data_IF_414466143098
#
_entry.id   IF_414466143098
#
_cell.length_a   1.000
_cell.length_b   1.000
_cell.length_c   1.000
_cell.angle_alpha   90.00
_cell.angle_beta   90.00
_cell.angle_gamma   90.00
#
_symmetry.space_group_name_H-M   'P 1'
#
loop_
_entity.id
_entity.type
_entity.pdbx_description
1 polymer ?
#
# COMPACT_ATOMS: atom_id res chain seq x y z
N UNK A 1 3.67 41.45 38.45
CA UNK A 1 3.48 39.86 38.07
C UNK A 1 4.58 38.92 37.88
N UNK A 2 4.22 37.46 39.32
CA UNK A 2 5.27 36.46 38.89
C UNK A 2 5.12 35.99 37.15
N UNK A 3 6.05 35.47 36.37
CA UNK A 3 5.86 34.67 35.07
C UNK A 3 5.16 33.96 35.30
N UNK A 4 4.03 33.55 34.53
CA UNK A 4 3.34 32.54 34.43
C UNK A 4 4.63 30.77 34.10
N UNK A 5 4.37 30.00 34.97
CA UNK A 5 5.36 28.54 34.42
C UNK A 5 4.72 28.28 33.38
N UNK A 6 3.11 28.26 33.19
CA UNK A 6 2.39 27.58 31.86
C UNK A 6 2.97 27.99 30.10
N UNK A 7 3.26 27.23 29.25
CA UNK A 7 3.48 27.92 28.01
C UNK A 7 2.86 27.10 27.47
N UNK A 8 2.05 27.50 26.26
CA UNK A 8 1.46 27.31 25.08
C UNK A 8 1.74 27.11 23.87
N UNK A 9 1.47 25.76 22.93
CA UNK A 9 1.74 25.91 21.54
C UNK A 9 0.71 26.50 20.70
N UNK A 10 0.95 27.06 19.54
CA UNK A 10 -0.06 27.98 18.67
C UNK A 10 0.23 27.27 17.31
N UNK A 11 -0.61 27.04 16.47
CA UNK A 11 -0.39 26.45 14.83
C UNK A 11 0.63 28.34 14.13
N UNK A 12 1.31 27.62 13.56
CA UNK A 12 2.00 28.82 12.78
C UNK A 12 1.29 29.24 11.27
N UNK A 13 0.48 28.12 11.27
CA UNK A 13 -0.40 28.02 10.12
C UNK A 13 -1.51 28.69 10.61
N UNK A 14 -2.13 29.02 11.30
CA UNK A 14 -3.08 29.85 12.17
C UNK A 14 -2.79 31.18 12.12
N UNK A 15 -1.46 31.53 13.30
CA UNK A 15 -0.37 32.85 13.35
C UNK A 15 -0.44 33.58 11.75
N UNK A 16 0.01 32.48 10.82
CA UNK A 16 0.04 33.53 9.69
C UNK A 16 -1.02 33.82 8.94
N UNK A 17 -2.19 33.10 8.92
CA UNK A 17 -3.71 33.84 8.69
C UNK A 17 -4.34 34.88 10.21
N UNK A 18 -3.57 35.11 10.67
CA UNK A 18 -3.46 35.87 11.49
C UNK A 18 -3.06 37.30 11.61
N UNK A 19 -2.35 37.02 10.74
CA UNK A 19 -1.09 38.48 10.88
C UNK A 19 -1.50 39.14 9.38
N UNK A 20 -2.32 38.12 8.23
CA UNK A 20 -2.98 38.04 6.70
C UNK A 20 -4.10 38.17 6.57
N UNK A 21 -4.45 38.28 7.70
CA UNK A 21 -6.55 38.57 6.74
C UNK A 21 -6.94 39.04 7.95
N UNK A 22 -8.30 39.86 8.27
CA UNK A 22 -8.75 40.51 8.83
C UNK A 22 -9.20 39.87 9.81
N UNK A 23 -10.15 38.78 9.38
CA UNK A 23 -10.60 38.08 10.25
C UNK A 23 -9.97 36.35 9.89
N UNK A 24 -8.99 36.28 11.03
CA UNK A 24 -8.44 34.75 10.90
C UNK A 24 -9.15 33.41 11.02
N UNK A 25 -10.16 33.66 11.85
CA UNK A 25 -11.05 32.80 12.49
C UNK A 25 -10.31 32.34 13.62
N UNK A 26 -11.28 31.32 14.07
CA UNK A 26 -10.86 30.15 15.86
C UNK A 26 -9.55 29.95 15.63
N UNK A 27 -8.74 29.65 16.42
CA UNK A 27 -7.72 28.93 16.66
C UNK A 27 -7.97 27.67 16.39
N UNK A 28 -7.07 27.35 15.37
CA UNK A 28 -6.89 25.68 15.28
C UNK A 28 -5.34 25.22 15.15
N UNK A 29 -5.34 24.12 16.03
CA UNK A 29 -3.77 23.51 16.06
C UNK A 29 -4.28 22.07 15.99
N UNK A 30 -4.82 21.98 15.00
CA UNK A 30 -5.22 20.62 14.43
C UNK A 30 -4.38 20.11 13.29
N UNK A 31 -3.84 21.21 12.45
CA UNK A 31 -2.66 20.86 11.70
C UNK A 31 -1.32 20.47 12.07
N UNK A 32 -0.93 20.53 13.33
CA UNK A 32 0.12 19.76 14.31
C UNK A 32 -0.03 18.50 15.31
N UNK A 33 -1.63 18.22 15.45
CA UNK A 33 -2.20 17.44 15.96
C UNK A 33 -2.94 16.58 15.31
N UNK A 34 -2.75 14.95 15.65
CA UNK A 34 -4.03 13.99 15.21
C UNK A 34 -5.41 14.17 15.89
N UNK A 35 -6.02 13.50 15.80
CA UNK A 35 -6.92 13.09 16.37
C UNK A 35 -6.99 12.62 17.62
N UNK A 36 -5.90 11.72 18.23
CA UNK A 36 -5.78 11.67 20.00
C UNK A 36 -4.87 12.69 20.63
N UNK A 37 -5.23 13.66 20.10
CA UNK A 37 -4.39 14.83 20.04
C UNK A 37 -2.95 15.14 21.16
N UNK A 38 -2.02 14.00 20.17
CA UNK A 38 -0.54 13.77 20.21
C UNK A 38 -0.06 14.43 18.83
N UNK A 39 0.83 14.47 18.53
CA UNK A 39 2.12 15.11 17.18
C UNK A 39 1.85 14.12 16.76
N UNK A 40 1.60 13.44 14.94
CA UNK A 40 1.42 12.54 14.73
C UNK A 40 3.09 12.26 14.52
N UNK A 41 3.47 11.04 14.32
CA UNK A 41 5.20 10.60 14.57
C UNK A 41 5.65 10.79 13.52
N UNK A 42 5.33 10.95 12.38
CA UNK A 42 5.60 11.60 10.32
C UNK A 42 5.89 13.00 11.02
N UNK A 43 5.44 13.93 11.78
CA UNK A 43 5.63 15.43 11.87
C UNK A 43 6.42 15.90 12.94
N UNK A 44 7.49 14.36 14.03
CA UNK A 44 7.71 14.93 15.02
C UNK A 44 8.90 15.40 14.52
N UNK A 45 9.64 15.28 13.41
CA UNK A 45 10.98 15.69 13.18
C UNK A 45 11.20 17.21 12.54
N UNK A 46 9.78 17.50 12.08
CA UNK A 46 10.23 19.38 12.34
C UNK A 46 9.14 19.83 12.49
N UNK A 47 8.07 19.24 14.27
CA UNK A 47 7.47 20.22 14.80
C UNK A 47 7.61 21.53 15.24
N UNK A 48 8.94 21.86 15.40
CA UNK A 48 9.15 23.70 15.87
C UNK A 48 8.96 24.28 14.26
N UNK A 49 8.91 23.74 13.18
CA UNK A 49 8.60 24.73 12.02
C UNK A 49 6.98 24.51 11.66
N UNK A 50 6.00 24.00 12.72
CA UNK A 50 4.76 23.90 12.99
C UNK A 50 4.17 24.49 13.65
N UNK A 51 4.76 24.78 15.10
CA UNK A 51 4.53 25.70 16.10
C UNK A 51 5.05 26.78 16.78
N UNK A 52 4.50 27.74 17.23
CA UNK A 52 4.88 28.68 18.11
C UNK A 52 4.92 28.37 19.67
N UNK A 53 5.47 28.63 20.57
CA UNK A 53 5.60 28.64 21.83
C UNK A 53 5.62 30.05 22.49
N UNK A 54 3.96 30.01 23.24
CA UNK A 54 3.70 31.66 23.52
C UNK A 54 3.38 31.21 25.14
N UNK A 55 4.12 32.46 25.42
CA UNK A 55 3.51 32.74 27.23
C UNK A 55 2.14 33.09 27.51
N UNK A 56 1.71 32.42 28.66
CA UNK A 56 0.19 32.11 29.08
C UNK A 56 -0.41 33.34 28.57
N UNK A 57 0.03 34.19 29.31
CA UNK A 57 -0.82 35.62 28.79
C UNK A 57 -1.12 35.63 27.57
N UNK A 58 -0.06 35.85 26.72
CA UNK A 58 -0.33 35.87 25.24
C UNK A 58 -1.68 34.97 24.47
N UNK A 59 -1.28 33.95 24.99
CA UNK A 59 -2.89 32.81 24.62
C UNK A 59 -4.11 33.06 25.00
N UNK A 60 -3.77 33.47 26.51
CA UNK A 60 -5.12 33.78 27.03
C UNK A 60 -5.78 34.47 26.40
N UNK A 61 -5.18 36.21 26.17
CA UNK A 61 -5.64 36.79 25.41
C UNK A 61 -6.10 36.41 23.92
N UNK A 62 -5.50 35.85 22.76
CA UNK A 62 -5.79 35.04 21.56
C UNK A 62 -7.15 34.26 21.71
N UNK A 63 -7.09 33.16 22.87
CA UNK A 63 -7.78 32.23 23.14
C UNK A 63 -9.28 33.16 23.44
N UNK A 64 -9.26 34.63 24.43
CA UNK A 64 -10.06 35.20 24.45
C UNK A 64 -11.27 35.65 23.52
N UNK A 65 -10.15 36.25 22.84
CA UNK A 65 -10.80 36.96 21.32
C UNK A 65 -11.05 36.10 20.27
N UNK A 66 -10.69 35.26 20.05
CA UNK A 66 -10.80 34.37 18.84
C UNK A 66 -11.07 32.91 19.29
N UNK A 67 -11.24 32.21 20.10
CA UNK A 67 -11.68 31.21 20.61
C UNK A 67 -10.70 29.59 19.77
N UNK A 68 -11.83 28.46 20.10
CA UNK A 68 -11.25 27.38 18.88
C UNK A 68 -10.22 26.62 20.00
N UNK A 69 -9.44 25.60 19.27
CA UNK A 69 -8.68 24.85 19.89
C UNK A 69 -7.80 23.79 18.94
N UNK A 70 -7.71 22.69 19.52
CA UNK A 70 -7.20 22.17 21.14
C UNK A 70 -6.68 23.36 21.56
N UNK A 71 -6.65 23.62 23.08
CA UNK A 71 -5.35 24.46 23.92
C UNK A 71 -3.89 23.54 24.43
N UNK A 72 -2.85 23.73 23.71
CA UNK A 72 -1.60 22.76 23.78
C UNK A 72 -0.70 23.07 24.21
N UNK A 73 -0.58 22.80 26.01
CA UNK A 73 0.71 22.86 26.79
C UNK A 73 1.65 22.03 26.41
N UNK A 74 1.27 21.08 25.77
CA UNK A 74 2.50 20.32 25.86
C UNK A 74 2.48 19.39 24.49
N UNK A 75 3.86 19.14 24.14
CA UNK A 75 3.93 18.75 23.01
C UNK A 75 4.30 17.10 23.47
N UNK A 76 3.59 15.45 23.16
CA UNK A 76 4.49 14.33 23.12
C UNK A 76 3.86 13.97 21.76
N UNK A 77 5.15 12.55 21.35
CA UNK A 77 4.81 12.07 19.77
C UNK A 77 3.44 11.16 20.59
N UNK A 78 2.33 11.04 19.49
CA UNK A 78 1.54 10.29 19.67
C UNK A 78 1.31 8.85 19.78
N UNK A 79 1.03 7.82 20.75
CA UNK A 79 1.90 6.76 20.98
C UNK A 79 0.94 5.81 19.94
N UNK A 80 -0.45 5.96 19.93
CA UNK A 80 -1.72 5.30 18.90
C UNK A 80 -1.16 5.51 17.61
N UNK A 81 -0.95 6.80 17.32
CA UNK A 81 -0.34 6.88 16.08
C UNK A 81 0.44 6.16 15.53
N UNK A 82 1.53 5.99 16.59
CA UNK A 82 2.90 5.21 16.56
C UNK A 82 2.67 3.51 16.72
N UNK A 83 2.02 3.28 17.81
CA UNK A 83 1.16 2.11 17.04
C UNK A 83 0.60 1.13 16.08
N UNK A 84 -0.22 2.29 15.16
CA UNK A 84 -1.04 1.72 14.12
C UNK A 84 0.09 1.80 12.83
N UNK A 85 0.97 3.09 13.12
CA UNK A 85 1.67 2.62 11.81
C UNK A 85 2.74 1.22 11.86
N UNK A 86 3.38 1.49 13.20
CA UNK A 86 4.35 -0.08 13.39
C UNK A 86 3.56 -1.29 12.76
N UNK A 87 1.81 -1.44 13.23
CA UNK A 87 1.22 -2.49 13.19
C UNK A 87 1.01 -2.81 11.21
N UNK A 88 0.55 -1.62 11.21
CA UNK A 88 0.91 -1.52 9.70
C UNK A 88 2.01 -2.03 8.42
N UNK A 89 3.13 -1.81 8.96
CA UNK A 89 4.35 -2.04 8.84
C UNK A 89 4.38 -3.55 8.92
N UNK A 90 4.42 -3.95 9.80
CA UNK A 90 4.43 -5.57 10.52
C UNK A 90 3.61 -6.55 9.54
N UNK A 91 2.08 -5.76 9.30
CA UNK A 91 0.86 -6.85 8.08
C UNK A 91 1.91 -6.42 6.96
N UNK A 92 2.05 -5.47 6.17
CA UNK A 92 2.44 -5.56 5.05
C UNK A 92 3.75 -6.58 4.96
N UNK A 93 4.90 -6.43 5.76
CA UNK A 93 5.42 -7.25 5.74
C UNK A 93 5.30 -8.65 5.73
N UNK A 94 5.14 -8.94 6.64
CA UNK A 94 4.42 -10.38 6.73
C UNK A 94 3.55 -10.75 5.07
N UNK A 95 2.71 -10.06 4.94
CA UNK A 95 2.22 -10.14 3.88
C UNK A 95 3.16 -10.60 2.41
N UNK A 96 3.93 -9.38 2.67
CA UNK A 96 4.93 -9.85 1.56
C UNK A 96 6.03 -11.17 1.70
N UNK A 97 6.48 -11.32 2.54
CA UNK A 97 7.35 -12.27 2.87
C UNK A 97 6.99 -13.42 3.05
N UNK A 98 5.65 -13.48 2.97
CA UNK A 98 4.49 -15.00 3.13
C UNK A 98 4.50 -15.04 1.21
N UNK A 99 3.67 -14.01 0.25
CA UNK A 99 3.87 -14.34 -0.83
C UNK A 99 5.46 -14.49 -1.52
N UNK A 100 6.30 -13.88 -0.94
CA UNK A 100 7.76 -14.11 -1.86
C UNK A 100 7.84 -15.57 -1.40
N UNK A 101 7.63 -16.05 -0.72
CA UNK A 101 7.99 -17.49 0.03
C UNK A 101 7.14 -18.72 -0.22
N UNK A 102 6.11 -18.33 -1.26
CA UNK A 102 5.12 -18.98 -1.65
C UNK A 102 5.05 -19.32 -3.25
N UNK A 103 5.54 -17.88 -4.09
CA UNK A 103 5.99 -17.19 -5.45
C UNK A 103 7.21 -18.40 -5.13
N UNK A 104 8.18 -18.27 -4.61
CA UNK A 104 9.34 -19.00 -4.68
C UNK A 104 9.24 -20.70 -5.08
N UNK A 105 8.28 -21.63 -4.04
CA UNK A 105 7.73 -22.47 -3.85
C UNK A 105 6.91 -22.78 -5.36
N UNK A 106 5.97 -22.04 -5.72
CA UNK A 106 5.57 -22.19 -7.11
C UNK A 106 6.57 -22.28 -8.80
N UNK A 107 7.25 -21.42 -7.75
CA UNK A 107 8.49 -21.25 -9.58
C UNK A 107 9.58 -22.51 -9.35
N UNK A 108 9.83 -23.05 -8.27
CA UNK A 108 10.59 -24.69 -8.29
C UNK A 108 9.08 -25.39 -8.29
N UNK A 109 8.24 -25.75 -8.46
CA UNK A 109 7.66 -26.82 -8.92
C UNK A 109 7.42 -27.32 -10.23
N UNK A 110 8.25 -27.89 -10.78
CA UNK A 110 8.40 -28.93 -12.37
C UNK A 110 6.86 -28.80 -13.06
N UNK A 111 6.12 -29.71 -12.48
CA UNK A 111 4.72 -29.94 -12.89
C UNK A 111 3.04 -29.74 -12.14
N UNK A 112 2.61 -28.24 -11.88
CA UNK A 112 1.71 -28.14 -11.18
C UNK A 112 0.68 -28.29 -11.96
N UNK A 113 -0.48 -29.46 -11.26
CA UNK A 113 -1.48 -29.73 -11.88
C UNK A 113 -2.97 -28.84 -12.02
N UNK A 114 -2.85 -28.11 -11.44
CA UNK A 114 -4.01 -26.76 -11.11
C UNK A 114 -3.01 -25.56 -11.02
N UNK A 115 -3.21 -24.58 -11.98
CA UNK A 115 -2.45 -22.96 -12.12
C UNK A 115 -4.05 -22.38 -11.67
N UNK A 116 -3.57 -21.18 -10.74
CA UNK A 116 -5.01 -20.58 -10.03
C UNK A 116 -4.22 -19.29 -10.68
N UNK A 117 -5.55 -18.54 -10.94
CA UNK A 117 -5.31 -17.18 -11.79
C UNK A 117 -5.47 -15.71 -10.63
N UNK A 118 -5.48 -14.56 -10.90
CA UNK A 118 -5.59 -13.91 -10.04
C UNK A 118 -5.35 -12.28 -11.40
N UNK A 119 -6.30 -11.48 -11.34
CA UNK A 119 -6.62 -10.29 -11.94
C UNK A 119 -5.15 -9.29 -11.21
N UNK A 120 -4.77 -9.25 -12.95
CA UNK A 120 -3.58 -7.79 -12.71
C UNK A 120 -3.69 -6.84 -12.12
N UNK A 121 -4.85 -5.80 -12.13
CA UNK A 121 -5.96 -4.87 -11.70
C UNK A 121 -5.53 -4.97 -9.86
N UNK A 122 -6.15 -6.12 -9.34
CA UNK A 122 -6.32 -6.43 -7.95
C UNK A 122 -4.44 -6.30 -7.33
N UNK A 123 -3.87 -7.51 -8.28
CA UNK A 123 -2.46 -7.49 -7.30
C UNK A 123 -1.50 -6.25 -7.68
N UNK A 124 -2.19 -5.20 -8.76
CA UNK A 124 -1.41 -4.38 -8.53
C UNK A 124 -1.60 -3.06 -7.18
N UNK A 125 -3.03 -3.41 -6.82
CA UNK A 125 -3.05 -2.67 -5.57
C UNK A 125 -2.71 -3.11 -4.12
N UNK A 126 -2.73 -4.64 -4.56
CA UNK A 126 -2.19 -5.68 -3.38
C UNK A 126 -0.52 -4.93 -3.28
N UNK A 127 0.22 -4.83 -4.32
CA UNK A 127 1.71 -4.90 -4.28
C UNK A 127 2.36 -3.42 -4.15
N UNK A 128 1.10 -2.29 -4.13
CA UNK A 128 1.22 -1.01 -3.97
C UNK A 128 0.85 -1.29 -2.67
N UNK A 129 0.24 -1.72 -1.80
CA UNK A 129 0.18 -1.81 -0.65
C UNK A 129 0.90 -2.32 0.42
N UNK A 130 1.37 -3.39 -0.01
CA UNK A 130 2.73 -4.30 0.15
C UNK A 130 4.21 -3.56 0.82
N UNK A 131 4.23 -2.77 -0.36
CA UNK A 131 4.94 -2.35 -0.59
C UNK A 131 5.29 -0.63 -0.25
N UNK A 132 4.47 -0.22 0.73
CA UNK A 132 4.05 1.08 1.15
C UNK A 132 3.74 2.85 0.57
N UNK A 133 3.45 1.90 -0.98
CA UNK A 133 3.18 3.13 -2.17
C UNK A 133 1.99 3.80 -1.61
N UNK A 134 1.02 2.61 -0.91
CA UNK A 134 -0.46 3.09 -1.19
C UNK A 134 -0.54 2.72 0.78
N UNK A 135 -1.57 3.52 1.45
CA UNK A 135 -2.12 3.39 2.50
C UNK A 135 -2.98 2.36 2.76
N UNK A 136 -4.00 2.26 2.47
CA UNK A 136 -5.44 1.37 2.13
C UNK A 136 -4.94 0.28 1.37
N UNK A 137 -4.97 -0.61 2.32
CA UNK A 137 -5.35 -2.59 1.59
C UNK A 137 -6.28 -2.46 0.38
N UNK A 138 -5.98 -3.58 -0.42
CA UNK A 138 -6.64 -3.84 -1.12
C UNK A 138 -8.36 -4.24 -1.39
N UNK A 139 -9.32 -3.68 -1.55
CA UNK A 139 -10.12 -4.68 -1.70
C UNK A 139 -10.38 -5.83 -1.58
N UNK A 140 -11.64 -6.78 -1.70
CA UNK A 140 -11.68 -8.21 -1.84
C UNK A 140 -11.07 -8.40 -3.52
N UNK A 141 -10.36 -9.83 -3.25
CA UNK A 141 -10.32 -10.44 -4.93
C UNK A 141 -11.05 -10.19 -5.86
N UNK A 142 -10.91 -9.41 -6.92
CA UNK A 142 -12.16 -9.12 -7.83
C UNK A 142 -11.67 -9.54 -9.50
N UNK A 143 -11.60 -11.11 -9.28
CA UNK A 143 -10.94 -11.55 -10.78
C UNK A 143 -12.57 -11.65 -12.14
N UNK A 144 -13.21 -10.83 -12.09
CA UNK A 144 -14.99 -10.78 -12.68
C UNK A 144 -14.16 -10.17 -13.64
N UNK A 145 -13.67 -9.18 -14.03
CA UNK A 145 -13.14 -9.26 -15.80
C UNK A 145 -11.81 -9.76 -15.67
N UNK A 146 -11.69 -10.86 -15.92
CA UNK A 146 -10.71 -11.87 -15.78
C UNK A 146 -11.39 -13.24 -16.12
N UNK A 147 -13.07 -13.39 -15.83
CA UNK A 147 -13.78 -14.76 -15.73
C UNK A 147 -14.79 -14.91 -16.78
N UNK A 148 -14.88 -16.13 -17.11
CA UNK A 148 -15.66 -16.22 -17.88
C UNK A 148 -17.24 -17.26 -17.35
N UNK A 149 -18.04 -17.33 -17.45
CA UNK A 149 -19.04 -18.20 -16.96
C UNK A 149 -19.77 -18.64 -18.16
N UNK A 150 -19.39 -19.83 -18.10
CA UNK A 150 -19.78 -21.23 -18.99
C UNK A 150 -20.30 -22.00 -18.53
N UNK A 151 -21.81 -22.30 -18.61
CA UNK A 151 -22.95 -23.00 -17.90
C UNK A 151 -22.56 -23.50 -16.57
N UNK A 152 -22.27 -22.51 -16.08
CA UNK A 152 -21.88 -22.47 -14.17
C UNK A 152 -20.19 -22.98 -14.11
N UNK A 153 -19.83 -22.88 -14.71
CA UNK A 153 -18.09 -23.45 -15.18
C UNK A 153 -17.35 -21.93 -14.88
N UNK A 154 -16.83 -21.35 -14.04
CA UNK A 154 -16.16 -20.66 -14.19
C UNK A 154 -15.08 -20.62 -14.49
N UNK A 155 -13.98 -20.13 -16.11
CA UNK A 155 -12.97 -20.46 -16.97
C UNK A 155 -11.95 -18.81 -16.57
N UNK A 156 -11.04 -19.22 -17.37
CA UNK A 156 -9.74 -17.99 -17.76
C UNK A 156 -10.80 -17.08 -19.13
N UNK A 157 -10.68 -15.84 -19.07
CA UNK A 157 -11.11 -15.39 -20.31
C UNK A 157 -9.75 -15.47 -20.93
N UNK A 158 -10.10 -15.41 -22.28
CA UNK A 158 -8.73 -15.46 -23.04
C UNK A 158 -8.38 -13.77 -23.88
N UNK A 159 -6.92 -13.91 -23.11
CA UNK A 159 -6.07 -12.64 -23.09
C UNK A 159 -6.43 -11.38 -22.32
N UNK A 160 -7.21 -12.22 -21.24
CA UNK A 160 -7.51 -11.19 -19.93
C UNK A 160 -6.17 -10.92 -19.14
N UNK A 161 -5.61 -9.37 -18.34
CA UNK A 161 -4.88 -9.16 -18.00
C UNK A 161 -4.81 -10.01 -16.31
N UNK A 162 -4.35 -11.08 -16.15
CA UNK A 162 -4.34 -12.51 -15.29
C UNK A 162 -2.88 -12.56 -15.19
N UNK A 163 -2.56 -12.89 -13.42
CA UNK A 163 -1.04 -13.16 -13.45
C UNK A 163 -1.76 -14.59 -12.62
N UNK A 164 -0.32 -15.72 -12.50
CA UNK A 164 -0.65 -16.89 -12.88
C UNK A 164 0.19 -17.48 -10.93
N UNK A 165 -0.32 -18.09 -9.93
CA UNK A 165 -0.58 -18.21 -8.55
C UNK A 165 -0.49 -19.60 -8.31
N UNK A 166 0.10 -20.24 -7.04
CA UNK A 166 -0.29 -21.61 -6.60
C UNK A 166 -1.43 -21.57 -6.00
N UNK A 167 -1.86 -22.74 -5.23
CA UNK A 167 -2.96 -22.70 -5.14
C UNK A 167 -3.02 -22.38 -3.09
N UNK A 168 -1.60 -22.57 -2.58
CA UNK A 168 -0.97 -21.89 -1.59
C UNK A 168 -1.55 -20.46 -1.17
N UNK A 169 -0.67 -19.86 -2.94
CA UNK A 169 -0.42 -18.25 -2.69
C UNK A 169 -2.16 -17.99 -3.29
N UNK A 170 -3.30 -18.52 -3.84
CA UNK A 170 -4.61 -17.99 -3.71
C UNK A 170 -5.52 -18.28 -2.34
N UNK A 171 -4.86 -19.31 -1.63
CA UNK A 171 -5.80 -19.41 -0.18
C UNK A 171 -5.29 -18.66 0.64
N UNK A 172 -4.08 -18.00 0.43
CA UNK A 172 -3.30 -17.12 1.88
C UNK A 172 -3.81 -15.26 1.31
N UNK A 173 -3.76 -15.42 0.03
CA UNK A 173 -4.66 -14.24 -0.07
C UNK A 173 -6.00 -14.15 0.15
N UNK A 174 -6.61 -14.80 -0.25
CA UNK A 174 -8.23 -15.24 -0.35
C UNK A 174 -8.47 -15.10 1.46
N UNK A 175 -7.73 -16.08 2.53
CA UNK A 175 -7.53 -16.21 3.85
C UNK A 175 -8.02 -14.34 4.58
N UNK A 176 -7.15 -13.46 3.68
CA UNK A 176 -6.90 -11.92 4.02
C UNK A 176 -7.90 -11.07 3.63
N UNK A 177 -7.74 -11.96 1.98
CA UNK A 177 -8.83 -10.36 1.48
C UNK A 177 -10.14 -10.70 0.71
N UNK A 178 -10.53 -11.70 0.95
CA UNK A 178 -11.61 -12.64 0.71
C UNK A 178 -11.81 -12.18 -1.10
N UNK A 179 -13.26 -12.54 -1.59
CA UNK A 179 -13.28 -11.95 -3.16
C UNK A 179 -13.41 -13.11 -4.10
N UNK A 180 -12.97 -13.39 -4.91
CA UNK A 180 -13.33 -14.04 -5.96
C UNK A 180 -13.53 -13.56 -7.37
N UNK A 181 -14.36 -14.07 -8.32
CA UNK A 181 -14.34 -15.95 -8.32
C UNK A 181 -13.06 -16.69 -8.30
N UNK A 182 -13.30 -17.69 -8.25
CA UNK A 182 -12.04 -18.39 -8.12
C UNK A 182 -11.74 -19.07 -9.71
N UNK A 183 -10.61 -18.92 -10.23
CA UNK A 183 -10.39 -18.83 -11.97
C UNK A 183 -9.59 -20.21 -11.54
N UNK A 184 -9.46 -21.05 -12.40
CA UNK A 184 -8.07 -22.02 -12.44
C UNK A 184 -7.96 -22.43 -13.77
N UNK A 185 -6.86 -23.04 -14.18
CA UNK A 185 -6.39 -23.68 -15.58
C UNK A 185 -5.39 -24.47 -15.41
N UNK A 186 -5.42 -25.45 -16.34
CA UNK A 186 -4.98 -26.90 -16.22
C UNK A 186 -3.70 -27.32 -17.32
N UNK A 187 -2.63 -26.39 -16.76
CA UNK A 187 -1.19 -26.89 -18.00
C UNK A 187 -1.43 -27.78 -18.89
N UNK A 188 -1.54 -28.17 -19.99
CA UNK A 188 -1.60 -28.60 -21.56
C UNK A 188 -0.62 -29.71 -21.56
N UNK A 189 -0.68 -30.96 -20.75
CA UNK A 189 0.51 -31.62 -21.00
C UNK A 189 0.92 -31.81 -22.49
N UNK A 190 1.45 -31.01 -23.70
CA UNK A 190 1.53 -31.86 -24.49
C UNK A 190 2.26 -32.53 -24.83
N UNK A 191 1.94 -34.10 -24.83
CA UNK A 191 2.59 -34.86 -25.62
C UNK A 191 3.45 -34.62 -27.38
N UNK A 192 4.36 -33.93 -26.67
CA UNK A 192 5.99 -33.60 -27.76
C UNK A 192 5.47 -34.86 -28.69
N UNK A 193 5.03 -35.14 -29.93
CA UNK A 193 5.88 -36.36 -30.45
C UNK A 193 6.72 -35.78 -30.61
N UNK A 194 8.19 -36.25 -30.40
CA UNK A 194 9.09 -36.07 -31.35
C UNK A 194 9.49 -36.11 -32.33
N UNK A 195 9.15 -35.42 -33.64
CA UNK A 195 9.40 -34.91 -35.25
C UNK A 195 10.93 -35.15 -35.24
N UNK A 196 11.47 -36.24 -35.67
CA UNK A 196 13.38 -36.18 -35.96
C UNK A 196 12.88 -35.63 -37.24
N UNK A 197 13.60 -34.10 -37.16
CA UNK A 197 13.37 -34.12 -38.67
C UNK A 197 15.07 -34.42 -38.88
N UNK A 198 15.37 -35.30 -39.73
CA UNK A 198 16.44 -35.81 -40.65
C UNK A 198 16.49 -34.32 -41.56
N UNK A 199 17.86 -33.82 -41.23
CA UNK A 199 18.70 -33.23 -41.80
C UNK A 199 19.96 -33.22 -42.08
N UNK A 200 20.25 -34.22 -43.40
CA UNK A 200 21.29 -34.72 -43.69
C UNK A 200 22.39 -33.54 -44.01
N UNK A 201 23.58 -33.50 -43.81
CA UNK A 201 24.53 -32.39 -43.72
C UNK A 201 25.51 -32.92 -45.42
N UNK A 202 24.98 -31.88 -46.17
CA UNK A 202 25.67 -32.34 -47.61
C UNK A 202 26.68 -31.19 -47.91
N UNK A 203 27.97 -30.85 -47.85
CA UNK A 203 29.03 -30.08 -47.93
C UNK A 203 29.31 -30.49 -49.46
N UNK A 204 28.96 -29.47 -50.34
CA UNK A 204 29.60 -29.18 -52.04
C UNK A 204 30.56 -27.66 -51.64
N UNK A 205 32.02 -28.35 -51.76
CA UNK A 205 32.89 -27.48 -52.53
C UNK A 205 32.90 -27.28 -53.85
N UNK A 206 33.32 -26.61 -54.68
CA UNK A 206 33.93 -26.97 -55.82
C UNK A 206 34.14 -25.68 -56.60
N UNK A 207 35.53 -25.66 -57.07
CA UNK A 207 36.68 -24.47 -57.64
C UNK A 207 36.06 -24.26 -58.89
N UNK A 208 36.21 -23.43 -59.29
CA UNK A 208 36.47 -23.05 -61.15
C UNK A 208 37.20 -22.16 -61.35
N UNK A 209 38.45 -22.59 -62.55
CA UNK A 209 39.13 -22.12 -63.02
C UNK A 209 38.60 -21.52 -64.70
N UNK A 210 38.90 -20.68 -64.75
CA UNK A 210 39.45 -20.39 -66.31
C UNK A 210 40.00 -18.87 -66.04
#
# INVERSE_FOLDING_TARGET
MEPSLLQFYISRQWLNKFKTFAEPGPISNHDFLCSHGGVPPHKATYIDDLVLMLPQNVWDHLYSRYGGGPAVNHLYICHTCQTEIEKLEKRRKAELDMFVRLNKAFQEEESPVVIYCISMQWFREWEGFVKGKDNDPPGPIDNTKIAINKNGHVTLKQGADSGQISEETWNFLHSIHGGGPVVTVRPNVGHQEAEVSHAEEKVEVETRTV
#
